data_IF_538862209714
#
_entry.id   IF_538862209714
#
_cell.length_a   1.000
_cell.length_b   1.000
_cell.length_c   1.000
_cell.angle_alpha   90.00
_cell.angle_beta   90.00
_cell.angle_gamma   90.00
#
_symmetry.space_group_name_H-M   'P 1'
#
loop_
_entity.id
_entity.type
_entity.pdbx_description
1 polymer ?
#
# COMPACT_ATOMS: atom_id res chain seq x y z
N UNK A 1 -15.19 26.13 -17.88
CA UNK A 1 -14.75 26.73 -18.76
C UNK A 1 -16.54 27.20 -19.50
N UNK A 2 -16.38 28.40 -19.66
CA UNK A 2 -18.27 28.83 -19.97
C UNK A 2 -17.44 29.37 -22.10
N UNK A 3 -18.54 28.73 -22.53
CA UNK A 3 -17.92 29.00 -24.20
C UNK A 3 -18.24 30.13 -24.72
N UNK A 4 -17.56 31.35 -25.45
CA UNK A 4 -17.33 32.64 -26.02
C UNK A 4 -18.37 32.21 -27.11
N UNK A 5 -19.71 32.66 -26.98
CA UNK A 5 -20.07 32.92 -28.15
C UNK A 5 -19.85 33.68 -29.15
N UNK A 6 -18.92 33.75 -30.08
CA UNK A 6 -19.14 34.40 -31.24
C UNK A 6 -17.97 33.44 -32.53
N UNK A 7 -18.56 32.83 -33.65
CA UNK A 7 -17.89 32.73 -34.39
C UNK A 7 -17.70 30.54 -34.90
N UNK A 8 -18.67 30.72 -35.52
CA UNK A 8 -18.32 29.74 -36.66
C UNK A 8 -18.16 28.14 -36.46
N UNK A 9 -17.45 28.22 -35.70
CA UNK A 9 -17.32 26.46 -35.04
C UNK A 9 -17.11 26.26 -33.72
N UNK A 10 -18.36 25.17 -33.55
CA UNK A 10 -18.94 24.83 -32.07
C UNK A 10 -17.42 23.71 -31.94
N UNK A 11 -16.80 24.20 -31.26
CA UNK A 11 -15.88 23.16 -30.74
C UNK A 11 -16.24 22.32 -29.58
N UNK A 12 -17.70 22.73 -28.93
CA UNK A 12 -18.08 21.78 -28.20
C UNK A 12 -19.14 20.49 -28.61
N UNK A 13 -19.15 20.32 -30.31
CA UNK A 13 -19.82 19.52 -30.82
C UNK A 13 -19.03 18.07 -31.14
N UNK A 14 -17.61 18.52 -31.14
CA UNK A 14 -16.22 17.41 -31.50
C UNK A 14 -15.69 16.33 -30.48
N UNK A 15 -15.99 16.84 -29.17
CA UNK A 15 -15.38 16.36 -27.99
C UNK A 15 -16.58 15.99 -27.13
N UNK A 16 -16.74 14.30 -26.71
CA UNK A 16 -17.36 13.96 -26.16
C UNK A 16 -16.95 14.34 -24.64
N UNK A 17 -18.34 13.50 -23.50
CA UNK A 17 -17.89 14.09 -22.20
C UNK A 17 -16.56 13.51 -21.79
N UNK A 18 -15.94 12.55 -21.66
CA UNK A 18 -15.26 12.03 -21.31
C UNK A 18 -13.60 12.97 -21.69
N UNK A 19 -13.57 12.87 -23.14
CA UNK A 19 -12.57 13.55 -23.47
C UNK A 19 -12.34 15.49 -22.88
N UNK A 20 -13.44 15.99 -22.92
CA UNK A 20 -13.17 17.05 -21.87
C UNK A 20 -12.78 17.06 -20.93
N UNK A 21 -13.23 16.00 -19.79
CA UNK A 21 -12.93 15.65 -18.58
C UNK A 21 -11.14 15.54 -18.47
N UNK A 22 -10.63 14.10 -19.46
CA UNK A 22 -9.58 14.53 -19.82
C UNK A 22 -8.48 15.66 -19.86
N UNK A 23 -8.85 16.40 -20.97
CA UNK A 23 -8.53 17.98 -21.49
C UNK A 23 -8.59 18.59 -19.65
N UNK A 24 -9.24 18.87 -19.32
CA UNK A 24 -9.69 19.10 -18.19
C UNK A 24 -8.41 18.56 -16.76
N UNK A 25 -8.65 17.50 -16.91
CA UNK A 25 -7.49 16.95 -15.96
C UNK A 25 -5.84 17.21 -16.54
N UNK A 26 -5.75 17.36 -17.45
CA UNK A 26 -4.44 17.26 -18.17
C UNK A 26 -3.94 19.20 -18.12
N UNK A 27 -4.72 20.08 -17.63
CA UNK A 27 -4.64 21.29 -17.64
C UNK A 27 -3.98 21.61 -15.88
N UNK A 28 -5.46 20.85 -15.12
CA UNK A 28 -5.11 20.64 -13.36
C UNK A 28 -3.69 19.80 -13.34
N UNK A 29 -3.18 18.49 -13.72
CA UNK A 29 -2.44 18.15 -13.54
C UNK A 29 -0.70 19.02 -13.85
N UNK A 30 -1.13 20.13 -15.14
CA UNK A 30 0.25 21.03 -15.57
C UNK A 30 0.42 22.01 -14.28
N UNK A 31 -0.89 22.68 -14.04
CA UNK A 31 -0.64 23.45 -13.31
C UNK A 31 -0.23 22.67 -12.00
N UNK A 32 0.16 22.09 -11.96
CA UNK A 32 0.12 21.57 -10.46
C UNK A 32 1.66 21.01 -9.91
N UNK A 33 1.76 20.35 -11.57
CA UNK A 33 3.20 20.33 -11.82
C UNK A 33 4.30 21.55 -11.40
N UNK A 34 3.83 22.55 -12.60
CA UNK A 34 4.52 23.79 -12.69
C UNK A 34 4.42 24.35 -11.04
N UNK A 35 3.25 24.22 -10.35
CA UNK A 35 3.14 24.64 -8.80
C UNK A 35 3.98 23.79 -7.61
N UNK A 36 4.37 22.76 -7.91
CA UNK A 36 5.27 21.95 -7.21
C UNK A 36 6.68 22.33 -7.45
N UNK A 37 7.42 22.66 -8.40
CA UNK A 37 8.35 23.06 -9.22
C UNK A 37 8.94 24.14 -9.00
N UNK A 38 7.78 25.74 -8.90
CA UNK A 38 8.05 26.57 -8.64
C UNK A 38 8.33 26.71 -6.68
N UNK A 39 7.05 26.27 -6.00
CA UNK A 39 7.38 26.35 -4.80
C UNK A 39 7.60 25.57 -4.06
N UNK A 40 8.74 24.39 -3.85
CA UNK A 40 9.29 23.20 -3.37
C UNK A 40 10.78 23.20 -4.62
N UNK A 41 10.67 23.16 -5.57
CA UNK A 41 12.17 23.37 -6.40
C UNK A 41 11.94 21.60 -6.88
N UNK A 42 11.07 20.98 -6.82
CA UNK A 42 11.05 19.81 -6.95
C UNK A 42 10.29 19.24 -8.44
N UNK A 43 10.82 18.87 -9.25
CA UNK A 43 10.03 17.92 -11.03
C UNK A 43 9.16 16.70 -10.73
N UNK A 44 7.38 16.70 -10.80
CA UNK A 44 7.03 16.03 -10.74
C UNK A 44 6.34 15.02 -12.26
N UNK A 45 6.07 14.42 -12.36
CA UNK A 45 5.07 13.29 -13.57
C UNK A 45 4.00 13.33 -13.28
N UNK A 46 3.06 13.31 -13.80
CA UNK A 46 1.58 12.78 -14.06
C UNK A 46 0.85 12.12 -14.97
N UNK A 47 -0.06 11.66 -14.48
CA UNK A 47 -0.72 10.90 -15.54
C UNK A 47 -2.06 10.95 -15.25
N UNK A 48 -3.08 11.18 -16.92
CA UNK A 48 -4.37 11.51 -16.78
C UNK A 48 -5.27 10.52 -17.69
N UNK A 49 -6.05 9.83 -16.99
CA UNK A 49 -7.36 8.75 -17.51
C UNK A 49 -8.03 8.76 -17.36
N UNK A 50 -9.22 7.66 -17.58
CA UNK A 50 -10.49 7.60 -16.75
C UNK A 50 -10.99 6.90 -15.92
N UNK A 51 -9.62 6.31 -15.52
CA UNK A 51 -9.89 5.64 -14.21
C UNK A 51 -8.32 6.05 -13.44
N UNK A 52 -8.03 5.01 -12.22
CA UNK A 52 -6.68 5.05 -11.38
C UNK A 52 -5.71 4.05 -11.49
N UNK A 53 -5.89 2.87 -12.30
CA UNK A 53 -5.36 2.19 -12.73
C UNK A 53 -4.56 3.23 -14.18
N UNK A 54 -5.42 3.61 -14.89
CA UNK A 54 -4.86 3.79 -16.30
C UNK A 54 -4.12 5.25 -15.76
N UNK A 55 -4.10 5.92 -15.21
CA UNK A 55 -3.62 6.95 -14.90
C UNK A 55 -2.19 7.02 -14.16
N UNK A 56 -2.73 5.85 -13.22
CA UNK A 56 -1.05 5.21 -12.32
C UNK A 56 0.04 4.58 -13.49
N UNK A 57 -0.67 3.84 -15.03
CA UNK A 57 0.20 3.76 -15.64
C UNK A 57 1.22 4.45 -16.57
N UNK A 58 0.15 5.16 -17.24
CA UNK A 58 0.43 6.60 -18.06
C UNK A 58 1.41 7.39 -16.89
N UNK A 59 1.19 7.81 -16.09
CA UNK A 59 2.41 8.50 -14.87
C UNK A 59 3.35 7.90 -15.02
N UNK A 60 3.76 6.45 -15.59
CA UNK A 60 5.41 5.69 -15.62
C UNK A 60 5.67 5.79 -16.86
N UNK A 61 5.33 6.05 -18.05
CA UNK A 61 5.70 6.27 -19.54
C UNK A 61 6.69 7.05 -19.84
N UNK A 62 6.85 8.55 -19.71
CA UNK A 62 7.02 9.51 -20.33
C UNK A 62 8.03 10.28 -18.89
N UNK A 63 8.44 9.42 -17.80
CA UNK A 63 9.19 9.91 -16.98
C UNK A 63 10.62 10.54 -17.47
N UNK A 64 11.70 11.07 -16.92
CA UNK A 64 11.05 12.61 -15.85
C UNK A 64 10.06 13.83 -16.54
N UNK A 65 9.99 14.32 -15.02
CA UNK A 65 9.50 15.77 -15.79
C UNK A 65 8.05 15.55 -16.46
N UNK A 66 7.42 14.93 -16.95
CA UNK A 66 6.64 14.82 -18.16
C UNK A 66 4.94 14.44 -17.42
N UNK A 67 4.15 14.55 -18.27
CA UNK A 67 2.25 14.01 -17.84
C UNK A 67 2.16 13.64 -19.27
N UNK A 68 1.36 11.97 -18.83
CA UNK A 68 0.53 11.45 -20.13
C UNK A 68 -0.58 11.60 -19.85
N UNK A 69 -1.21 11.92 -21.18
CA UNK A 69 -2.82 11.36 -20.86
C UNK A 69 -2.90 9.92 -21.63
N UNK A 70 -3.96 9.23 -20.89
CA UNK A 70 -4.25 8.19 -21.72
C UNK A 70 -5.77 8.50 -22.23
N UNK A 71 -5.60 8.31 -23.92
CA UNK A 71 -7.08 8.07 -24.32
C UNK A 71 -7.30 6.94 -24.39
N UNK A 72 -8.99 6.55 -24.25
CA UNK A 72 -9.76 5.06 -24.27
C UNK A 72 -8.62 4.36 -25.62
N UNK A 73 -9.00 4.68 -26.79
CA UNK A 73 -8.54 4.18 -27.76
C UNK A 73 -6.96 3.77 -28.18
N UNK A 74 -5.72 4.03 -27.19
CA UNK A 74 -4.81 3.99 -26.29
C UNK A 74 -4.95 2.75 -25.77
N UNK A 75 -5.74 2.26 -24.78
CA UNK A 75 -5.50 1.17 -23.45
C UNK A 75 -5.69 0.33 -23.97
N UNK A 76 -5.85 -0.26 -25.15
CA UNK A 76 -5.27 -1.88 -25.75
C UNK A 76 -3.96 -1.39 -26.22
N UNK A 77 -3.11 -0.22 -27.18
CA UNK A 77 -1.85 -0.53 -27.32
C UNK A 77 -1.04 -0.46 -25.79
N UNK A 78 -1.29 0.50 -24.98
CA UNK A 78 -0.88 0.46 -23.73
C UNK A 78 -0.68 -0.63 -22.56
N UNK A 79 -1.44 -1.37 -22.89
CA UNK A 79 -2.25 -2.96 -22.20
C UNK A 79 -1.04 -3.82 -22.96
N UNK A 80 -0.75 -4.10 -23.95
CA UNK A 80 -0.51 -5.44 -25.25
C UNK A 80 0.57 -5.92 -24.64
N UNK A 81 1.86 -4.79 -24.45
CA UNK A 81 3.16 -5.67 -24.20
C UNK A 81 3.17 -5.32 -22.68
N UNK A 82 2.21 -5.09 -21.94
CA UNK A 82 3.01 -4.22 -20.32
C UNK A 82 2.71 -5.52 -19.67
N UNK A 83 4.02 -6.14 -19.04
CA UNK A 83 4.19 -7.55 -18.24
C UNK A 83 3.39 -6.93 -16.68
N UNK A 84 2.88 -8.47 -16.73
CA UNK A 84 1.69 -8.46 -15.13
C UNK A 84 2.63 -7.80 -14.18
N UNK A 85 3.82 -8.25 -13.63
CA UNK A 85 4.06 -7.77 -12.56
C UNK A 85 4.04 -5.81 -12.84
N UNK A 86 3.88 -4.66 -13.56
CA UNK A 86 3.96 -3.44 -13.90
C UNK A 86 2.08 -3.28 -13.70
N UNK A 87 1.35 -4.49 -13.42
CA UNK A 87 0.17 -3.84 -13.36
C UNK A 87 -0.37 -3.94 -11.72
N UNK A 88 -0.79 -2.79 -11.46
CA UNK A 88 -1.06 -2.25 -10.23
C UNK A 88 -2.10 -3.79 -9.53
N UNK A 89 -1.68 -4.27 -8.11
CA UNK A 89 -1.87 -5.19 -7.52
C UNK A 89 -1.08 -6.85 -7.84
N UNK A 90 -0.49 -6.94 -8.90
CA UNK A 90 0.02 -8.09 -9.42
C UNK A 90 1.57 -8.34 -9.74
N UNK A 91 1.94 -7.09 -8.97
CA UNK A 91 3.47 -7.09 -9.01
C UNK A 91 4.10 -7.77 -7.45
N UNK A 92 2.80 -8.74 -6.78
CA UNK A 92 3.11 -9.65 -5.39
C UNK A 92 3.17 -11.12 -5.78
N UNK A 93 3.06 -12.12 -4.96
CA UNK A 93 2.71 -13.33 -4.63
C UNK A 93 1.38 -13.34 -5.71
N UNK A 94 0.30 -12.78 -5.96
CA UNK A 94 -0.80 -12.82 -6.70
C UNK A 94 -0.35 -13.08 -8.42
N UNK A 95 0.34 -12.14 -8.59
CA UNK A 95 0.98 -12.22 -9.77
C UNK A 95 2.07 -13.07 -10.63
N UNK A 96 2.61 -13.45 -9.75
CA UNK A 96 3.47 -15.08 -9.73
C UNK A 96 2.91 -16.00 -9.87
N UNK A 97 1.21 -16.24 -9.09
CA UNK A 97 0.59 -17.31 -9.41
C UNK A 97 0.13 -17.39 -10.27
N UNK A 98 -0.75 -16.07 -10.70
CA UNK A 98 -1.28 -16.45 -11.95
C UNK A 98 -0.26 -16.45 -13.22
N UNK A 99 1.02 -16.21 -13.19
CA UNK A 99 1.92 -16.64 -14.27
C UNK A 99 2.37 -17.96 -14.33
N UNK A 100 2.22 -18.25 -13.25
CA UNK A 100 3.04 -20.12 -13.06
C UNK A 100 1.04 -20.63 -13.43
N UNK A 101 -0.22 -20.57 -13.06
CA UNK A 101 -0.90 -21.42 -13.22
C UNK A 101 -1.85 -21.20 -14.28
N UNK A 102 -1.58 -19.87 -15.21
CA UNK A 102 -2.25 -19.33 -16.55
C UNK A 102 -1.55 -19.48 -17.47
N UNK A 103 -0.18 -19.65 -17.22
CA UNK A 103 1.14 -19.31 -18.11
C UNK A 103 1.14 -18.34 -19.10
N UNK A 104 0.75 -17.03 -18.33
CA UNK A 104 0.65 -16.34 -19.62
C UNK A 104 1.69 -14.75 -18.63
N UNK A 105 2.20 -13.62 -19.43
CA UNK A 105 3.50 -13.28 -18.79
C UNK A 105 2.91 -11.43 -19.34
N UNK A 106 2.18 -11.14 -19.66
CA UNK A 106 1.22 -10.10 -20.78
C UNK A 106 -0.06 -10.06 -20.18
N UNK A 107 -0.09 -8.27 -20.09
CA UNK A 107 -1.76 -8.18 -19.75
C UNK A 107 -2.54 -8.30 -20.92
N UNK A 108 -1.95 -8.19 -22.23
CA UNK A 108 -2.88 -8.91 -23.33
C UNK A 108 -3.41 -10.59 -22.85
N UNK A 109 -2.15 -10.94 -22.43
CA UNK A 109 -2.07 -12.32 -22.53
C UNK A 109 -3.20 -12.74 -21.68
N UNK A 110 -2.99 -12.20 -20.33
CA UNK A 110 -4.50 -12.55 -19.68
C UNK A 110 -5.66 -11.67 -19.88
N UNK A 111 -5.62 -11.01 -20.65
CA UNK A 111 -7.51 -10.72 -21.03
C UNK A 111 -7.62 -11.87 -22.60
N UNK A 112 -6.60 -12.29 -23.30
CA UNK A 112 -7.05 -13.55 -23.51
C UNK A 112 -7.53 -15.10 -23.00
N UNK A 113 -7.26 -15.00 -21.49
CA UNK A 113 -7.80 -16.11 -20.94
C UNK A 113 -8.75 -16.37 -20.90
N UNK A 114 -9.54 -17.54 -21.15
CA UNK A 114 -11.36 -17.51 -21.04
C UNK A 114 -11.80 -17.39 -19.83
N UNK A 115 -12.90 -16.86 -19.18
CA UNK A 115 -13.24 -16.72 -17.99
C UNK A 115 -13.58 -17.93 -17.21
N UNK A 116 -13.84 -19.23 -18.14
CA UNK A 116 -14.07 -19.88 -17.29
C UNK A 116 -12.98 -21.00 -16.72
N UNK A 117 -11.80 -20.47 -17.75
CA UNK A 117 -10.22 -20.82 -16.94
C UNK A 117 -9.85 -19.92 -16.03
N UNK A 118 -9.85 -18.64 -15.77
CA UNK A 118 -10.03 -17.60 -14.75
C UNK A 118 -10.58 -17.87 -13.78
N UNK A 119 -12.13 -18.44 -13.58
CA UNK A 119 -12.52 -18.70 -12.67
C UNK A 119 -12.39 -19.85 -12.01
N UNK A 120 -12.34 -21.06 -12.62
CA UNK A 120 -11.70 -22.53 -12.00
C UNK A 120 -10.07 -22.27 -11.47
N UNK A 121 -9.14 -21.71 -12.00
CA UNK A 121 -8.42 -21.14 -11.39
C UNK A 121 -8.19 -19.79 -9.81
N UNK A 122 -8.74 -18.80 -10.10
CA UNK A 122 -8.84 -17.92 -9.19
C UNK A 122 -10.51 -17.69 -9.18
N UNK A 123 -11.30 -18.31 -8.14
CA UNK A 123 -12.61 -18.16 -8.22
C UNK A 123 -12.87 -17.38 -7.44
N UNK A 124 -12.01 -16.19 -6.74
CA UNK A 124 -12.42 -15.21 -5.86
C UNK A 124 -12.10 -13.73 -6.80
N UNK A 125 -10.73 -14.06 -7.66
CA UNK A 125 -10.30 -12.75 -8.30
C UNK A 125 -10.30 -12.76 -9.62
N UNK A 126 -11.40 -13.91 -10.43
CA UNK A 126 -11.50 -13.85 -11.96
C UNK A 126 -12.24 -12.68 -12.57
N UNK A 127 -12.86 -11.87 -11.89
CA UNK A 127 -13.76 -10.79 -12.52
C UNK A 127 -12.72 -9.90 -12.56
N UNK A 128 -11.86 -9.69 -11.21
CA UNK A 128 -10.93 -8.67 -11.04
C UNK A 128 -9.71 -8.71 -11.79
N UNK A 129 -9.19 -9.87 -12.10
CA UNK A 129 -8.10 -10.42 -13.01
C UNK A 129 -8.71 -9.73 -14.22
N UNK A 130 -9.93 -10.36 -14.67
CA UNK A 130 -10.00 -9.80 -16.28
C UNK A 130 -10.40 -8.51 -16.35
N UNK A 131 -11.35 -7.51 -15.46
CA UNK A 131 -11.10 -5.93 -15.61
C UNK A 131 -10.00 -5.58 -15.32
N UNK A 132 -8.89 -5.83 -14.88
CA UNK A 132 -8.00 -5.37 -14.81
C UNK A 132 -6.80 -5.70 -15.96
N UNK A 133 -6.69 -6.57 -16.77
CA UNK A 133 -6.22 -6.83 -17.61
C UNK A 133 -7.07 -6.22 -18.97
N UNK A 134 -8.00 -5.83 -18.99
CA UNK A 134 -8.43 -5.16 -19.84
C UNK A 134 -8.34 -3.43 -19.50
N UNK A 135 -7.95 -3.33 -18.54
CA UNK A 135 -8.00 -2.05 -18.17
C UNK A 135 -9.25 -1.50 -17.32
N UNK A 136 -10.32 -2.40 -17.09
CA UNK A 136 -10.82 -1.61 -16.41
C UNK A 136 -10.76 -1.60 -14.92
N UNK A 137 -11.10 -0.43 -14.22
CA UNK A 137 -11.09 -0.36 -12.92
C UNK A 137 -12.06 0.89 -12.31
N UNK A 138 -13.25 -0.03 -11.42
CA UNK A 138 -14.33 0.93 -11.19
C UNK A 138 -14.40 1.63 -9.73
N UNK A 139 -13.20 1.36 -8.78
CA UNK A 139 -13.45 2.13 -7.59
C UNK A 139 -13.06 3.37 -7.83
N UNK A 140 -14.21 4.51 -7.14
CA UNK A 140 -13.79 5.83 -7.18
C UNK A 140 -12.68 6.52 -6.43
N UNK A 141 -12.01 7.45 -6.75
CA UNK A 141 -11.17 7.79 -5.79
C UNK A 141 -11.52 8.52 -4.45
N UNK A 142 -11.08 7.65 -3.37
CA UNK A 142 -11.91 8.07 -1.80
C UNK A 142 -10.76 9.16 -1.63
N UNK A 143 -11.34 10.34 -0.76
CA UNK A 143 -10.27 11.07 0.13
C UNK A 143 -9.82 10.20 1.24
N UNK A 144 -8.87 10.84 1.58
CA UNK A 144 -7.31 10.39 2.68
C UNK A 144 -8.25 10.04 3.28
N UNK A 145 -8.59 8.56 3.84
CA UNK A 145 -8.86 8.28 5.09
C UNK A 145 -7.68 8.31 6.57
N UNK A 146 -8.32 8.56 7.71
CA UNK A 146 -7.40 8.61 8.86
C UNK A 146 -6.58 7.21 8.75
N UNK A 147 -5.46 6.73 8.94
CA UNK A 147 -4.98 5.65 9.25
C UNK A 147 -5.56 4.58 10.00
N UNK A 148 -5.57 3.39 9.59
CA UNK A 148 -6.42 2.29 10.14
C UNK A 148 -5.11 1.54 11.58
N UNK A 149 -4.16 2.33 11.46
CA UNK A 149 -3.30 1.37 12.12
C UNK A 149 -2.19 2.53 12.33
N UNK A 150 -1.13 1.85 13.95
CA UNK A 150 -0.12 2.33 13.95
C UNK A 150 1.06 1.92 14.14
N UNK A 151 2.07 2.13 13.62
CA UNK A 151 3.26 0.59 13.86
C UNK A 151 4.50 1.45 13.80
N UNK A 152 4.90 0.56 14.02
CA UNK A 152 6.91 0.65 14.81
C UNK A 152 7.35 -0.57 15.04
N UNK A 153 8.18 -0.46 13.93
CA UNK A 153 9.26 -2.05 13.80
C UNK A 153 10.50 -1.84 13.40
N UNK A 154 11.60 -2.98 13.29
CA UNK A 154 12.88 -2.99 12.99
C UNK A 154 12.93 -4.13 12.98
N UNK A 155 13.64 -4.58 12.17
CA UNK A 155 14.36 -5.61 10.96
C UNK A 155 16.05 -5.55 11.77
N UNK A 156 16.49 -6.60 12.09
CA UNK A 156 17.95 -7.17 12.86
C UNK A 156 18.84 -8.18 11.91
N UNK A 157 19.66 -8.11 11.30
CA UNK A 157 20.63 -8.49 10.81
C UNK A 157 21.95 -9.05 10.91
N UNK A 158 22.25 -10.57 10.37
CA UNK A 158 23.32 -10.81 10.85
C UNK A 158 23.78 -10.92 12.77
N UNK A 159 25.07 -10.46 12.97
CA UNK A 159 25.22 -10.27 14.43
C UNK A 159 24.54 -9.36 15.42
N UNK A 160 23.42 -8.70 14.56
CA UNK A 160 22.30 -7.71 14.92
C UNK A 160 21.11 -8.77 15.75
N UNK A 161 21.13 -9.61 15.54
CA UNK A 161 19.84 -10.63 15.75
C UNK A 161 19.89 -10.30 17.46
N UNK A 162 18.36 -10.44 17.95
CA UNK A 162 18.32 -10.31 18.74
C UNK A 162 17.69 -12.14 19.48
N UNK A 163 18.88 -12.55 20.08
CA UNK A 163 18.92 -13.13 21.40
C UNK A 163 18.71 -13.44 22.43
N UNK A 164 18.08 -12.50 23.15
CA UNK A 164 17.56 -12.56 24.61
C UNK A 164 16.38 -12.19 24.32
N UNK A 165 15.42 -12.55 25.43
CA UNK A 165 14.29 -11.65 25.85
C UNK A 165 14.59 -10.36 26.32
N UNK A 166 15.12 -10.10 26.86
CA UNK A 166 15.76 -8.51 27.21
C UNK A 166 15.75 -7.65 26.12
N UNK A 167 16.59 -8.14 25.32
CA UNK A 167 16.50 -7.42 24.17
C UNK A 167 15.38 -7.16 23.45
N UNK A 168 14.73 -7.87 23.12
CA UNK A 168 13.45 -7.85 22.83
C UNK A 168 12.20 -6.92 24.25
N UNK A 169 12.54 -7.26 24.73
CA UNK A 169 12.08 -6.30 25.66
C UNK A 169 12.44 -4.55 25.61
N UNK A 170 13.41 -4.46 25.14
CA UNK A 170 14.20 -3.39 25.42
C UNK A 170 13.45 -2.29 24.10
N UNK A 171 13.38 -3.35 22.91
CA UNK A 171 13.23 -2.56 21.77
C UNK A 171 11.67 -2.63 22.00
N UNK A 172 10.66 -3.43 22.28
CA UNK A 172 9.63 -2.92 22.85
C UNK A 172 9.32 -1.92 23.52
N UNK A 173 10.42 -1.06 24.61
CA UNK A 173 10.08 0.33 25.12
C UNK A 173 10.42 1.21 24.30
N UNK A 174 11.43 1.06 23.29
CA UNK A 174 11.55 2.21 22.18
C UNK A 174 10.28 2.32 21.09
N UNK A 175 9.79 1.17 20.83
CA UNK A 175 9.16 1.13 20.05
C UNK A 175 7.39 1.72 20.69
N UNK A 176 7.11 1.49 21.64
CA UNK A 176 6.37 2.27 23.03
C UNK A 176 6.44 3.18 22.84
N UNK A 177 7.43 3.89 23.32
CA UNK A 177 7.51 4.97 23.17
C UNK A 177 7.25 5.93 21.74
N UNK A 178 7.84 5.66 20.77
CA UNK A 178 7.83 6.31 19.37
C UNK A 178 5.88 6.15 19.28
N UNK A 179 5.34 4.77 19.37
CA UNK A 179 4.16 4.75 19.36
C UNK A 179 2.80 5.78 20.20
N UNK A 180 3.38 6.10 21.74
CA UNK A 180 2.64 6.32 22.54
C UNK A 180 2.91 8.03 21.61
N UNK A 181 3.92 8.30 21.15
CA UNK A 181 4.01 9.87 20.88
C UNK A 181 3.18 10.07 19.48
N UNK A 182 3.55 9.18 18.83
CA UNK A 182 1.99 9.11 17.49
C UNK A 182 0.90 9.42 17.96
N UNK A 183 0.52 8.14 18.63
CA UNK A 183 -0.98 7.92 19.20
C UNK A 183 -1.44 9.41 19.64
N UNK A 184 -0.22 9.76 20.47
CA UNK A 184 -1.40 11.13 21.06
C UNK A 184 -1.26 12.20 20.53
N UNK A 185 -0.42 12.54 19.62
CA UNK A 185 -0.92 12.95 18.02
C UNK A 185 -2.06 12.78 17.37
N UNK A 186 -2.38 11.40 17.30
CA UNK A 186 -3.84 10.88 16.72
C UNK A 186 -4.81 11.53 17.35
N UNK A 187 -4.67 11.38 18.79
CA UNK A 187 -5.58 11.92 19.56
C UNK A 187 -6.32 13.46 19.73
N UNK A 188 -5.19 13.79 19.77
CA UNK A 188 -5.48 15.52 19.53
C UNK A 188 -5.95 15.64 18.23
N UNK A 189 -5.61 15.27 17.16
CA UNK A 189 -6.31 15.78 16.09
C UNK A 189 -7.59 15.18 16.07
N UNK A 190 -7.91 13.61 16.08
CA UNK A 190 -8.79 13.35 15.36
C UNK A 190 -9.49 12.71 16.39
N UNK A 191 -9.62 12.37 17.77
CA UNK A 191 -10.11 12.58 19.08
C UNK A 191 -10.07 10.91 19.45
N UNK A 192 -9.41 10.35 19.22
CA UNK A 192 -9.82 8.16 18.84
C UNK A 192 -8.78 7.88 19.13
N UNK A 193 -8.79 6.59 19.82
CA UNK A 193 -7.80 5.84 21.10
C UNK A 193 -7.30 4.52 20.32
N UNK A 194 -6.75 3.60 20.37
CA UNK A 194 -6.18 2.54 20.05
C UNK A 194 -6.95 1.38 20.50
N UNK A 195 -7.79 0.70 20.13
CA UNK A 195 -8.32 -0.36 21.52
C UNK A 195 -7.39 -2.03 20.92
N UNK A 196 -6.65 -2.27 20.38
CA UNK A 196 -6.12 -3.53 20.25
C UNK A 196 -4.50 -2.70 19.94
N UNK A 197 -3.49 -3.77 20.83
CA UNK A 197 -1.83 -4.16 20.61
C UNK A 197 -1.74 -5.20 19.67
N UNK A 198 -1.16 -5.33 18.72
CA UNK A 198 -0.31 -6.26 17.84
C UNK A 198 1.09 -6.23 18.08
N UNK A 199 1.86 -7.39 18.65
CA UNK A 199 3.45 -7.50 18.41
C UNK A 199 3.53 -8.69 17.23
N UNK A 200 4.46 -8.43 16.10
CA UNK A 200 4.90 -9.36 15.26
C UNK A 200 6.08 -9.54 15.76
N UNK A 201 6.81 -10.65 15.39
CA UNK A 201 7.90 -10.99 15.81
C UNK A 201 8.10 -12.16 14.28
N UNK A 202 9.56 -11.67 13.84
CA UNK A 202 10.03 -12.87 12.64
C UNK A 202 11.50 -13.54 13.18
N UNK A 203 11.49 -15.05 12.89
CA UNK A 203 12.70 -15.66 13.45
C UNK A 203 13.18 -16.42 12.28
N UNK A 204 14.46 -16.51 11.63
CA UNK A 204 14.96 -17.00 10.64
C UNK A 204 15.54 -15.96 9.35
N UNK A 205 16.26 -15.99 8.43
CA UNK A 205 16.60 -15.15 7.60
C UNK A 205 18.47 -14.55 7.53
N UNK A 206 18.57 -14.85 9.18
CA UNK A 206 20.16 -14.67 8.84
C UNK A 206 21.30 -15.13 8.67
N UNK A 207 21.65 -15.86 7.43
CA UNK A 207 22.89 -16.32 7.29
C UNK A 207 22.73 -15.71 5.97
N UNK A 208 23.85 -14.56 5.40
CA UNK A 208 23.87 -14.04 3.79
C UNK A 208 24.34 -14.54 2.89
N UNK A 209 23.19 -14.68 1.56
CA UNK A 209 23.70 -15.32 0.44
C UNK A 209 22.72 -14.32 -0.42
N UNK A 210 23.32 -14.37 -2.07
CA UNK A 210 22.54 -13.73 -2.89
C UNK A 210 21.34 -13.87 -3.07
N UNK A 211 20.70 -13.19 -4.35
CA UNK A 211 19.64 -13.48 -5.21
C UNK A 211 18.50 -14.50 -5.23
N UNK A 212 19.01 -15.85 -4.57
CA UNK A 212 18.30 -16.79 -5.28
C UNK A 212 18.61 -17.85 -3.95
N UNK A 213 17.50 -18.03 -2.69
CA UNK A 213 17.54 -18.57 -1.70
C UNK A 213 16.49 -18.24 -0.51
N UNK A 214 15.13 -19.00 -0.77
CA UNK A 214 13.71 -19.22 -0.16
C UNK A 214 14.63 -19.43 1.80
N UNK A 215 14.89 -18.32 2.28
CA UNK A 215 15.34 -18.63 3.68
C UNK A 215 13.39 -18.51 3.82
N UNK A 216 13.21 -19.88 4.56
CA UNK A 216 11.79 -20.02 4.83
C UNK A 216 11.61 -18.54 6.72
N UNK A 217 11.33 -17.78 6.28
CA UNK A 217 11.17 -16.68 7.66
C UNK A 217 9.52 -17.14 8.02
N UNK A 218 9.66 -17.54 9.50
CA UNK A 218 8.77 -17.64 10.51
C UNK A 218 8.56 -16.43 11.02
N UNK A 219 7.41 -15.55 10.47
CA UNK A 219 6.49 -14.57 11.15
C UNK A 219 5.57 -15.30 11.80
N UNK A 220 5.53 -14.65 13.38
CA UNK A 220 4.53 -15.10 14.40
C UNK A 220 3.95 -13.75 15.05
N UNK A 221 2.43 -13.85 14.94
CA UNK A 221 2.21 -12.09 15.54
C UNK A 221 0.90 -12.89 16.48
N UNK A 222 0.56 -11.96 17.42
CA UNK A 222 -0.13 -12.04 18.53
C UNK A 222 -0.92 -10.84 18.72
N UNK A 223 -2.33 -10.59 18.93
CA UNK A 223 -2.71 -9.22 19.11
C UNK A 223 -4.03 -9.40 20.39
N UNK A 224 -3.40 -8.43 21.27
CA UNK A 224 -4.58 -7.94 22.80
C UNK A 224 -5.19 -7.04 22.36
N UNK A 225 -6.30 -7.34 23.17
CA UNK A 225 -7.34 -5.68 23.64
C UNK A 225 -6.38 -4.80 24.39
N UNK A 226 -5.83 -3.67 24.41
CA UNK A 226 -5.65 -2.74 24.93
C UNK A 226 -6.09 -1.70 25.62
N UNK A 227 -7.56 -2.17 25.91
CA UNK A 227 -8.23 -1.06 26.46
C UNK A 227 -8.66 0.27 26.36
N UNK A 228 -8.48 0.90 27.44
CA UNK A 228 -9.24 2.41 26.87
C UNK A 228 -8.46 3.47 26.59
N UNK A 229 -7.36 3.06 27.27
CA UNK A 229 -5.49 4.49 26.59
C UNK A 229 -4.79 3.43 26.97
N UNK A 230 -3.05 3.44 26.77
CA UNK A 230 -2.35 2.53 27.06
C UNK A 230 -1.12 3.72 27.27
N UNK A 231 -0.65 4.17 28.53
CA UNK A 231 0.74 4.92 28.66
C UNK A 231 2.32 4.14 27.68
N UNK A 232 3.34 4.77 27.46
CA UNK A 232 4.18 4.30 26.88
C UNK A 232 4.66 2.72 27.65
N UNK A 233 4.34 2.88 29.02
CA UNK A 233 4.82 1.77 29.66
C UNK A 233 3.26 0.95 30.02
N UNK A 234 2.10 0.48 29.47
CA UNK A 234 1.21 0.01 29.33
C UNK A 234 1.23 -0.60 28.01
N UNK A 235 1.98 -0.09 27.49
CA UNK A 235 2.24 -0.37 25.48
C UNK A 235 3.28 -1.48 25.67
N UNK A 236 4.24 -1.19 26.13
CA UNK A 236 5.40 -1.75 26.39
C UNK A 236 5.00 -2.97 27.29
N UNK A 237 4.34 -3.74 28.31
CA UNK A 237 4.17 -4.50 29.13
C UNK A 237 3.00 -5.12 28.57
N UNK A 238 2.08 -4.47 27.93
CA UNK A 238 1.37 -5.31 26.87
C UNK A 238 2.06 -6.52 25.75
N UNK A 239 3.10 -5.50 25.44
CA UNK A 239 3.93 -6.24 24.21
C UNK A 239 4.58 -7.25 24.86
N UNK A 240 5.44 -7.29 25.79
CA UNK A 240 6.60 -8.19 26.71
C UNK A 240 5.39 -9.06 26.97
N UNK A 241 4.33 -8.96 27.51
CA UNK A 241 2.76 -9.71 27.95
C UNK A 241 2.77 -11.05 26.65
N UNK A 242 2.86 -10.53 25.62
CA UNK A 242 2.33 -11.07 23.67
C UNK A 242 3.53 -11.85 23.75
N UNK A 243 4.49 -11.28 23.60
CA UNK A 243 6.37 -11.62 23.36
C UNK A 243 6.46 -13.21 24.12
N UNK A 244 6.47 -12.90 25.61
CA UNK A 244 6.78 -13.93 26.54
C UNK A 244 6.20 -15.18 26.38
N UNK A 245 4.35 -15.14 25.63
CA UNK A 245 3.57 -16.23 25.20
C UNK A 245 4.41 -16.95 24.33
N UNK A 246 5.09 -16.40 23.66
CA UNK A 246 5.54 -17.12 22.12
C UNK A 246 7.44 -17.47 22.52
N UNK A 247 7.87 -16.94 23.06
CA UNK A 247 9.49 -16.81 23.68
C UNK A 247 9.52 -18.10 23.92
N UNK A 248 10.48 -18.90 23.55
CA UNK A 248 10.94 -20.12 23.87
C UNK A 248 11.53 -19.98 25.12
N UNK A 249 11.06 -20.86 26.16
CA UNK A 249 11.70 -20.58 27.85
C UNK A 249 12.78 -21.57 27.85
N UNK A 250 13.15 -22.38 27.35
CA UNK A 250 14.64 -23.18 26.89
C UNK A 250 16.03 -22.73 27.17
N UNK A 251 16.32 -20.98 27.31
CA UNK A 251 17.46 -20.47 27.45
C UNK A 251 18.06 -20.43 25.62
N UNK A 252 17.95 -20.94 24.78
CA UNK A 252 18.54 -21.05 23.68
C UNK A 252 18.10 -19.69 23.15
N UNK A 253 19.66 -19.00 22.06
CA UNK A 253 19.36 -18.12 21.66
C UNK A 253 17.97 -17.81 20.80
N UNK A 254 17.03 -16.53 20.63
CA UNK A 254 15.73 -16.04 20.38
C UNK A 254 16.15 -16.54 18.69
N UNK A 255 17.17 -15.57 18.16
CA UNK A 255 17.86 -15.35 16.90
C UNK A 255 16.66 -14.70 16.21
N UNK A 256 16.06 -13.93 16.30
CA UNK A 256 15.65 -13.06 16.18
C UNK A 256 15.37 -11.69 15.28
N UNK A 257 15.23 -11.81 14.16
CA UNK A 257 15.54 -11.26 12.82
C UNK A 257 14.13 -10.01 12.49
N UNK A 258 13.12 -9.50 13.12
CA UNK A 258 12.37 -9.08 13.37
C UNK A 258 11.58 -8.72 14.15
N UNK A 259 11.10 -7.62 14.68
CA UNK A 259 10.46 -7.02 15.77
C UNK A 259 8.89 -5.81 15.58
N UNK A 260 8.41 -5.98 15.60
CA UNK A 260 7.35 -4.39 15.25
C UNK A 260 6.14 -5.01 16.06
N UNK A 261 5.56 -3.63 16.41
CA UNK A 261 4.47 -3.45 17.50
C UNK A 261 3.45 -1.98 16.30
N UNK A 262 1.77 -2.71 16.67
CA UNK A 262 1.20 -1.87 15.96
C UNK A 262 0.17 -1.68 16.66
N UNK A 263 -0.89 -0.68 16.89
CA UNK A 263 -1.67 0.07 17.99
C UNK A 263 -2.41 0.36 16.44
N UNK A 264 -3.94 -0.85 16.56
CA UNK A 264 -5.27 -0.66 15.50
C UNK A 264 -6.64 -1.10 16.59
N UNK A 265 -7.68 -0.35 15.82
CA UNK A 265 -9.04 -0.50 16.32
C UNK A 265 -8.94 0.70 16.97
N UNK A 266 -8.88 1.53 16.55
CA UNK A 266 -9.08 3.02 16.69
C UNK A 266 -10.52 3.20 17.22
N UNK A 267 -11.25 3.52 17.78
CA UNK A 267 -12.47 4.01 18.14
C UNK A 267 -12.59 5.59 18.96
N UNK A 268 -13.27 6.89 18.76
CA UNK A 268 -13.77 7.48 19.34
C UNK A 268 -13.70 7.51 20.67
N UNK A 269 -12.66 8.68 21.18
CA UNK A 269 -12.27 9.12 22.65
C UNK A 269 -13.50 9.23 23.43
N UNK A 270 -13.85 8.34 24.66
CA UNK A 270 -15.38 8.96 25.12
C UNK A 270 -14.86 10.05 26.11
N UNK A 271 -15.95 11.03 26.08
CA UNK A 271 -15.70 12.55 26.73
C UNK A 271 -15.35 11.68 28.15
N UNK A 272 -14.54 11.77 29.02
CA UNK A 272 -14.70 11.69 30.54
C UNK A 272 -13.80 10.17 31.49
N UNK A 273 -13.03 10.33 31.76
CA UNK A 273 -12.50 11.28 32.68
C UNK A 273 -11.31 11.84 33.43
N UNK A 274 -10.74 12.74 33.58
CA UNK A 274 -9.56 13.36 34.38
C UNK A 274 -9.89 12.57 36.25
#
# INVERSE_FOLDING_TARGET
>A
FTPASTGGWDWAFFWGEQERLLVAGAVVVAELRAAVEAELGFSCSGGVAQNKLLAKLGCGLHKPNQQTIVLPEAVGSLLRDLPLERLPGLGGDLGAQVKEALHVSTAAELAAVPTARLEAAFPKQATYLHELAEGRHHDPVQDRELCQSLSAGKTFFGRHRLDTVADCEHWFGEFACELHQRYTADLERNGRAPGKISVSVGVGGGAGKGMQGSSSHSSRQMSIDLGRTGTAEQIASAAAVCFRRWAPQDGRPLGVTSLGLALSGFRPAEAGGA
#
